data_IF_902162932261
#
_entry.id   IF_902162932261
#
_cell.length_a   1.000
_cell.length_b   1.000
_cell.length_c   1.000
_cell.angle_alpha   90.00
_cell.angle_beta   90.00
_cell.angle_gamma   90.00
#
_symmetry.space_group_name_H-M   'P 1'
#
loop_
_entity.id
_entity.type
_entity.pdbx_description
1 polymer ?
#
# COMPACT_ATOMS: atom_id res chain seq x y z
N UNK A 1 3.17 -18.11 -12.47
CA UNK A 1 1.85 -17.88 -11.42
C UNK A 1 1.13 -17.30 -11.93
N UNK A 2 1.37 -16.13 -13.73
CA UNK A 2 -0.18 -15.64 -14.40
C UNK A 2 -0.46 -16.27 -14.76
N UNK A 3 -0.45 -18.10 -15.02
CA UNK A 3 -1.71 -18.83 -15.54
C UNK A 3 -2.72 -19.36 -14.25
N UNK A 4 -2.28 -19.19 -13.09
CA UNK A 4 -3.16 -19.61 -12.07
C UNK A 4 -3.92 -18.06 -11.93
N UNK A 5 -3.85 -16.68 -11.63
CA UNK A 5 -4.76 -15.67 -11.95
C UNK A 5 -5.45 -15.91 -13.12
N UNK A 6 -4.81 -15.71 -13.92
CA UNK A 6 -5.49 -16.23 -15.17
C UNK A 6 -6.83 -17.36 -15.27
N UNK A 7 -6.50 -18.42 -14.91
CA UNK A 7 -7.11 -19.95 -14.50
C UNK A 7 -8.53 -19.16 -13.58
N UNK A 8 -7.93 -18.19 -12.40
CA UNK A 8 -9.20 -18.07 -11.27
C UNK A 8 -10.34 -17.15 -12.16
N UNK A 9 -9.17 -15.77 -12.69
CA UNK A 9 -10.33 -15.22 -13.41
C UNK A 9 -11.23 -15.82 -14.57
N UNK A 10 -10.40 -16.67 -15.23
CA UNK A 10 -11.58 -17.60 -16.12
C UNK A 10 -12.60 -18.28 -15.48
N UNK A 11 -12.49 -19.23 -14.77
CA UNK A 11 -13.25 -19.73 -14.12
C UNK A 11 -14.26 -19.26 -13.06
N UNK A 12 -14.06 -18.05 -12.14
CA UNK A 12 -14.81 -17.08 -12.19
C UNK A 12 -15.80 -16.69 -12.89
N UNK A 13 -15.05 -15.90 -14.44
CA UNK A 13 -15.84 -15.94 -15.50
C UNK A 13 -17.19 -17.00 -16.10
N UNK A 14 -16.39 -17.74 -16.39
CA UNK A 14 -17.41 -19.26 -16.58
C UNK A 14 -18.58 -19.59 -15.54
N UNK A 15 -18.05 -19.76 -14.20
CA UNK A 15 -19.11 -20.09 -12.81
C UNK A 15 -20.24 -19.28 -12.67
N UNK A 16 -19.94 -17.44 -12.91
CA UNK A 16 -20.44 -17.10 -12.23
C UNK A 16 -21.59 -16.81 -13.31
N UNK A 17 -23.07 -17.07 -12.97
CA UNK A 17 -23.98 -16.80 -14.11
C UNK A 17 -24.13 -15.31 -14.21
N UNK A 18 -24.11 -14.83 -15.80
CA UNK A 18 -24.50 -13.22 -16.21
C UNK A 18 -25.62 -12.60 -15.80
N UNK A 19 -24.91 -12.08 -14.18
CA UNK A 19 -25.63 -11.18 -13.28
C UNK A 19 -26.24 -10.49 -14.41
N UNK A 20 -27.06 -10.61 -15.08
CA UNK A 20 -27.69 -9.33 -16.31
C UNK A 20 -28.41 -8.25 -15.14
N UNK A 21 -27.90 -7.31 -15.18
CA UNK A 21 -28.52 -6.05 -13.97
C UNK A 21 -29.69 -6.06 -14.56
N UNK A 22 -30.87 -6.12 -13.99
CA UNK A 22 -32.30 -5.86 -14.42
C UNK A 22 -32.31 -4.44 -14.63
N UNK A 23 -33.33 -3.84 -15.91
CA UNK A 23 -33.34 -2.42 -16.70
C UNK A 23 -33.71 -1.49 -15.18
N UNK A 24 -34.35 -1.42 -14.14
CA UNK A 24 -34.15 -1.17 -13.15
C UNK A 24 -33.21 -0.66 -12.22
N UNK A 25 -31.75 -1.53 -11.80
CA UNK A 25 -30.58 -1.54 -11.56
C UNK A 25 -29.88 -0.49 -12.99
N UNK A 26 -30.17 -0.40 -14.32
CA UNK A 26 -28.87 -0.61 -15.15
C UNK A 26 -29.08 1.48 -15.18
N UNK A 27 -30.67 1.59 -15.27
CA UNK A 27 -31.33 3.48 -14.60
C UNK A 27 -30.45 4.01 -12.98
N UNK A 28 -30.23 2.81 -12.39
CA UNK A 28 -29.39 3.84 -11.14
C UNK A 28 -27.76 3.48 -11.57
N UNK A 29 -27.18 2.54 -12.45
CA UNK A 29 -25.70 2.49 -13.09
C UNK A 29 -25.53 3.64 -13.93
N UNK A 30 -26.24 4.19 -14.63
CA UNK A 30 -26.24 5.37 -15.22
C UNK A 30 -25.72 6.83 -14.39
N UNK A 31 -26.34 7.13 -13.81
CA UNK A 31 -26.02 7.62 -12.11
C UNK A 31 -25.17 7.44 -11.54
N UNK A 32 -24.47 6.39 -11.24
CA UNK A 32 -23.55 5.57 -10.62
C UNK A 32 -21.69 5.88 -11.52
N UNK A 33 -22.06 5.56 -12.73
CA UNK A 33 -21.04 5.74 -13.81
C UNK A 33 -20.66 7.30 -13.46
N UNK A 34 -21.31 8.15 -13.29
CA UNK A 34 -20.59 9.30 -13.18
C UNK A 34 -19.18 9.00 -11.83
N UNK A 35 -19.51 8.37 -11.00
CA UNK A 35 -18.61 8.25 -9.68
C UNK A 35 -16.92 8.05 -10.89
N UNK A 36 -16.94 7.65 -11.20
CA UNK A 36 -15.68 7.42 -12.29
C UNK A 36 -14.84 8.46 -12.31
N UNK A 37 -15.46 9.97 -12.45
CA UNK A 37 -14.97 11.39 -12.22
C UNK A 37 -15.13 11.87 -10.73
N UNK A 38 -15.16 11.57 -9.99
CA UNK A 38 -14.86 11.85 -8.48
C UNK A 38 -13.11 12.53 -8.14
N UNK A 39 -13.09 13.11 -8.04
CA UNK A 39 -11.39 13.54 -8.50
C UNK A 39 -10.77 13.38 -7.15
N UNK A 40 -11.60 13.50 -5.68
CA UNK A 40 -11.01 12.56 -4.82
C UNK A 40 -10.85 11.20 -4.91
N UNK A 41 -11.56 10.42 -5.25
CA UNK A 41 -11.54 8.72 -5.48
C UNK A 41 -10.21 8.65 -6.00
N UNK A 42 -10.46 9.46 -7.52
CA UNK A 42 -9.41 9.62 -8.05
C UNK A 42 -7.75 9.77 -7.80
N UNK A 43 -7.92 10.50 -6.95
CA UNK A 43 -6.53 10.84 -6.32
C UNK A 43 -6.36 9.97 -4.94
N UNK A 44 -6.85 9.41 -4.17
CA UNK A 44 -6.97 8.25 -3.34
C UNK A 44 -6.65 7.11 -4.10
N UNK A 45 -6.93 6.43 -4.83
CA UNK A 45 -6.59 5.48 -5.49
C UNK A 45 -5.20 5.18 -6.41
N UNK A 46 -4.72 7.16 -7.20
CA UNK A 46 -3.37 6.67 -7.43
C UNK A 46 -2.40 6.82 -6.57
N UNK A 47 -2.87 7.80 -5.14
CA UNK A 47 -1.80 7.36 -4.23
C UNK A 47 -1.40 6.66 -3.91
N UNK A 48 -2.60 5.51 -3.27
CA UNK A 48 -2.52 3.86 -3.04
C UNK A 48 -1.98 3.59 -4.23
N UNK A 49 -2.19 3.25 -5.59
CA UNK A 49 -0.96 2.78 -6.81
C UNK A 49 0.12 3.13 -5.97
N UNK A 50 0.76 4.27 -5.99
CA UNK A 50 2.09 4.89 -6.06
C UNK A 50 2.50 3.99 -4.50
N UNK A 51 2.13 3.93 -3.46
CA UNK A 51 2.51 3.76 -2.37
C UNK A 51 2.89 1.53 -2.13
N UNK A 52 1.72 1.60 -3.50
CA UNK A 52 2.07 -0.01 -3.32
C UNK A 52 2.87 0.16 -3.99
N UNK A 53 2.72 0.35 -5.43
CA UNK A 53 4.14 0.31 -6.28
C UNK A 53 5.79 0.40 -5.51
N UNK A 54 5.99 1.30 -4.58
CA UNK A 54 6.30 1.60 -4.43
C UNK A 54 7.28 0.42 -3.24
N UNK A 55 6.08 0.29 -2.59
CA UNK A 55 6.42 -1.40 -1.28
C UNK A 55 6.46 -2.68 -2.09
N UNK A 56 6.11 -2.79 -3.31
CA UNK A 56 5.89 -4.05 -4.23
C UNK A 56 7.25 -4.14 -4.93
N UNK A 57 8.21 -2.94 -5.54
CA UNK A 57 9.44 -2.90 -6.03
C UNK A 57 10.24 -3.40 -4.99
N UNK A 58 10.79 -3.26 -3.58
CA UNK A 58 11.16 -3.79 -2.93
C UNK A 58 10.78 -5.15 -2.08
N UNK A 59 9.13 -5.52 -1.81
CA UNK A 59 9.10 -6.10 -1.27
C UNK A 59 9.16 -7.92 -1.94
N UNK A 60 9.32 -7.87 -2.98
CA UNK A 60 9.39 -8.83 -3.96
C UNK A 60 10.56 -9.18 -4.24
N UNK A 61 11.49 -8.53 -3.19
CA UNK A 61 13.00 -9.00 -3.49
C UNK A 61 13.62 -9.06 -1.89
N UNK A 62 12.44 -8.89 -0.84
CA UNK A 62 13.36 -8.88 0.68
C UNK A 62 13.83 -10.22 0.90
N UNK A 63 13.74 -11.04 0.56
CA UNK A 63 15.08 -12.11 1.00
C UNK A 63 16.20 -11.60 0.47
N UNK A 64 16.09 -10.72 -0.71
CA UNK A 64 17.96 -10.35 -1.21
C UNK A 64 18.01 -9.03 -0.53
N UNK A 65 17.04 -8.08 -0.05
CA UNK A 65 17.29 -7.18 0.75
C UNK A 65 18.00 -7.37 2.48
N UNK A 66 17.39 -8.89 3.05
CA UNK A 66 18.05 -8.95 4.11
C UNK A 66 19.30 -9.66 4.01
N UNK A 67 19.43 -10.64 3.13
CA UNK A 67 20.81 -11.08 2.81
C UNK A 67 21.92 -9.80 2.33
N UNK A 68 21.79 -8.92 1.63
CA UNK A 68 22.66 -8.41 0.71
C UNK A 68 22.90 -6.96 1.46
N UNK A 69 21.80 -6.55 2.27
CA UNK A 69 21.43 -5.18 2.76
C UNK A 69 21.96 -5.21 4.35
N UNK A 70 20.73 -6.13 4.87
CA UNK A 70 21.11 -6.23 6.19
C UNK A 70 22.09 -7.36 6.65
N UNK A 71 23.08 -8.19 5.97
CA UNK A 71 23.77 -9.27 6.26
C UNK A 71 23.52 -10.49 7.06
N UNK A 72 21.76 -10.37 7.15
CA UNK A 72 21.39 -11.71 7.82
C UNK A 72 21.34 -12.70 7.06
N UNK A 73 22.11 -13.86 7.46
CA UNK A 73 22.59 -15.00 6.27
C UNK A 73 21.63 -16.47 6.95
N UNK A 74 21.81 -17.45 6.48
CA UNK A 74 21.60 -18.77 6.44
C UNK A 74 19.90 -18.76 7.92
N UNK A 75 19.91 -19.76 9.08
CA UNK A 75 18.46 -19.63 9.54
C UNK A 75 17.92 -18.58 9.73
N UNK A 76 18.73 -17.87 10.29
CA UNK A 76 18.25 -16.14 10.72
C UNK A 76 17.69 -15.47 10.03
N UNK A 77 17.61 -15.42 8.61
CA UNK A 77 16.62 -15.22 7.52
C UNK A 77 15.66 -15.68 7.56
N UNK A 78 14.82 -16.58 7.93
CA UNK A 78 13.41 -17.59 8.05
C UNK A 78 12.82 -16.49 9.35
N UNK A 79 13.94 -16.58 10.19
CA UNK A 79 13.44 -16.23 11.54
C UNK A 79 13.01 -14.61 11.70
N UNK A 80 13.72 -13.76 10.81
CA UNK A 80 13.32 -13.11 10.45
C UNK A 80 12.26 -12.41 9.68
N UNK A 81 12.10 -13.10 8.58
CA UNK A 81 10.82 -13.60 8.11
C UNK A 81 9.62 -13.54 8.61
N UNK A 82 10.04 -14.10 9.72
CA UNK A 82 8.58 -15.27 10.47
C UNK A 82 8.46 -13.59 11.63
N UNK A 83 9.45 -12.88 12.16
CA UNK A 83 9.44 -11.33 12.87
C UNK A 83 8.56 -10.88 11.86
N UNK A 84 8.78 -10.29 10.78
CA UNK A 84 8.11 -9.76 9.64
C UNK A 84 6.92 -9.86 9.78
N UNK A 85 6.68 -11.39 9.53
CA UNK A 85 4.69 -11.69 9.82
C UNK A 85 4.50 -11.76 10.71
N UNK A 86 5.20 -11.87 11.80
CA UNK A 86 4.62 -11.86 13.06
C UNK A 86 4.13 -10.34 13.53
N UNK A 87 5.06 -9.17 13.18
CA UNK A 87 4.46 -8.11 13.57
C UNK A 87 3.78 -7.47 12.78
N UNK A 88 3.58 -7.73 11.40
CA UNK A 88 2.53 -7.70 10.99
C UNK A 88 0.56 -7.87 11.24
N UNK A 89 0.83 -9.16 11.57
CA UNK A 89 -0.73 -9.60 12.26
C UNK A 89 -0.84 -9.02 13.83
N UNK A 90 0.51 -8.73 14.59
CA UNK A 90 0.37 -8.00 15.55
C UNK A 90 0.25 -6.74 15.59
N UNK A 91 0.52 -5.62 14.55
CA UNK A 91 -0.03 -4.64 14.32
C UNK A 91 -1.10 -4.13 13.90
N UNK A 92 -2.11 -5.01 13.36
CA UNK A 92 -3.60 -4.90 13.00
C UNK A 92 -4.32 -4.51 14.64
N UNK A 93 -4.32 -5.19 15.40
CA UNK A 93 -5.33 -5.10 16.65
C UNK A 93 -4.81 -3.61 17.37
N UNK A 94 -3.28 -3.75 17.01
CA UNK A 94 -2.73 -2.31 17.91
C UNK A 94 -3.10 -0.92 16.61
N UNK A 95 -3.45 -0.79 15.68
CA UNK A 95 -3.38 -0.16 14.99
C UNK A 95 -4.86 0.52 14.51
N UNK A 96 -6.04 -0.68 14.76
CA UNK A 96 -6.93 -0.52 15.34
C UNK A 96 -7.93 0.50 16.21
N UNK A 97 -7.43 1.00 17.01
CA UNK A 97 -7.67 1.67 18.11
C UNK A 97 -7.22 3.19 17.97
N UNK A 98 -6.16 3.46 16.84
CA UNK A 98 -5.80 4.66 16.40
C UNK A 98 -6.34 4.75 15.12
N UNK A 99 -7.22 4.00 14.64
CA UNK A 99 -7.48 4.24 13.41
C UNK A 99 -9.23 4.70 13.36
N UNK A 100 -9.16 4.05 14.52
CA UNK A 100 -10.93 4.77 14.89
C UNK A 100 -11.26 6.13 15.28
N UNK A 101 -10.14 6.44 16.15
CA UNK A 101 -9.85 7.55 16.75
C UNK A 101 -9.98 8.85 15.58
N UNK A 102 -8.67 8.94 14.97
CA UNK A 102 -7.89 9.78 14.19
C UNK A 102 -7.15 9.35 12.99
N UNK A 103 -8.16 8.73 12.11
CA UNK A 103 -7.57 7.98 10.64
C UNK A 103 -7.14 8.37 10.17
N UNK A 104 -6.67 9.84 9.43
CA UNK A 104 -6.00 10.58 8.52
C UNK A 104 -4.73 10.66 9.50
N UNK A 105 -4.23 10.92 11.00
CA UNK A 105 -3.05 11.08 11.79
C UNK A 105 -2.26 9.57 11.52
N UNK A 106 -3.63 8.60 11.41
CA UNK A 106 -2.90 7.22 11.49
C UNK A 106 -2.35 6.91 10.47
N UNK A 107 -2.95 7.31 8.92
CA UNK A 107 -2.07 7.22 7.80
C UNK A 107 -0.83 7.48 7.72
N UNK A 108 -1.22 8.91 7.99
CA UNK A 108 0.69 9.87 7.74
C UNK A 108 1.22 8.87 8.61
N UNK A 109 1.06 9.06 9.99
CA UNK A 109 1.93 8.35 10.81
C UNK A 109 2.90 6.97 10.26
N UNK A 110 1.54 5.94 9.54
CA UNK A 110 2.12 4.75 9.07
C UNK A 110 3.30 5.02 7.96
N UNK A 111 2.73 5.69 6.82
CA UNK A 111 2.96 6.10 5.58
C UNK A 111 4.53 6.44 5.90
N UNK A 112 4.60 7.30 6.96
CA UNK A 112 6.03 8.63 7.20
C UNK A 112 6.65 6.68 8.08
N UNK A 113 6.31 6.10 8.79
CA UNK A 113 7.03 4.94 9.48
C UNK A 113 7.87 4.31 8.06
N UNK A 114 7.04 4.03 7.24
CA UNK A 114 7.04 2.83 6.04
C UNK A 114 7.96 3.44 5.04
N UNK A 115 7.84 5.21 4.92
CA UNK A 115 8.75 5.96 4.32
C UNK A 115 10.70 5.94 4.91
N UNK A 116 10.26 6.50 6.10
CA UNK A 116 11.23 6.56 7.51
C UNK A 116 12.09 5.25 7.25
N UNK A 117 11.61 3.63 7.34
CA UNK A 117 12.27 1.98 7.16
C UNK A 117 12.82 2.06 5.44
N UNK A 118 11.89 2.47 4.66
CA UNK A 118 12.44 2.12 3.37
C UNK A 118 14.43 3.28 3.43
N UNK A 119 13.95 4.58 3.58
CA UNK A 119 15.44 5.61 3.64
C UNK A 119 15.95 4.89 4.16
N UNK A 120 16.06 4.70 5.77
CA UNK A 120 16.96 4.37 6.72
C UNK A 120 17.51 2.79 5.77
N UNK A 121 16.76 1.72 5.30
CA UNK A 121 17.48 0.54 4.72
C UNK A 121 18.24 1.20 3.21
N UNK A 122 18.00 1.96 2.53
CA UNK A 122 18.47 2.49 1.32
C UNK A 122 19.89 3.07 2.04
N UNK A 123 19.91 4.28 3.12
CA UNK A 123 21.31 4.38 3.69
C UNK A 123 22.38 3.21 3.86
N UNK A 124 21.56 2.02 4.62
CA UNK A 124 22.27 0.80 4.78
C UNK A 124 22.65 -0.15 3.21
N UNK A 125 22.23 -0.08 2.40
CA UNK A 125 22.67 -0.42 0.62
C UNK A 125 23.81 0.22 0.60
N UNK A 126 23.87 1.47 0.79
CA UNK A 126 24.95 2.51 0.52
C UNK A 126 26.45 1.98 0.83
N UNK A 127 25.89 1.75 2.36
CA UNK A 127 27.19 1.44 3.73
C UNK A 127 27.84 0.41 3.55
N UNK A 128 29.32 0.22 2.79
CA UNK A 128 29.95 -0.89 2.80
C UNK A 128 30.05 -1.83 3.85
N UNK A 129 29.73 -1.92 5.31
CA UNK A 129 30.35 -2.01 6.06
C UNK A 129 28.94 -3.04 7.03
N UNK A 130 28.97 -4.76 6.57
CA UNK A 130 27.97 -5.08 7.76
C UNK A 130 28.81 -5.16 9.17
N UNK A 131 28.18 -4.45 10.18
CA UNK A 131 28.53 -4.37 11.20
C UNK A 131 27.45 -5.05 12.18
N UNK A 132 27.88 -5.45 13.39
CA UNK A 132 26.22 -5.70 14.64
C UNK A 132 25.25 -5.16 14.48
N UNK A 133 25.42 -3.22 14.45
CA UNK A 133 25.06 -2.63 14.58
C UNK A 133 24.09 -2.54 12.98
N UNK A 134 24.49 -2.68 12.02
CA UNK A 134 23.77 -2.40 10.56
C UNK A 134 22.23 -3.22 10.73
N UNK A 135 23.14 -4.36 11.02
CA UNK A 135 22.36 -5.69 11.12
C UNK A 135 20.97 -5.40 11.96
N UNK A 136 21.35 -5.09 13.42
CA UNK A 136 20.18 -4.84 14.46
C UNK A 136 19.54 -3.62 13.75
N UNK A 137 19.95 -2.71 13.39
CA UNK A 137 18.86 -1.39 12.48
C UNK A 137 18.40 -1.82 11.07
N UNK A 138 18.98 -3.11 10.27
CA UNK A 138 18.57 -3.60 9.42
C UNK A 138 17.27 -3.98 9.93
N UNK A 139 17.43 -5.54 10.76
CA UNK A 139 16.20 -5.79 11.20
C UNK A 139 15.38 -5.34 12.00
N UNK A 140 15.29 -4.19 12.67
CA UNK A 140 14.27 -3.73 13.10
C UNK A 140 13.89 -2.64 11.97
N UNK A 141 14.47 -2.03 11.26
CA UNK A 141 13.77 -1.60 9.34
C UNK A 141 13.03 -2.44 9.08
N UNK A 142 13.42 -3.75 8.53
CA UNK A 142 12.55 -5.00 8.31
C UNK A 142 10.79 -5.43 9.21
N UNK A 143 11.10 -5.33 10.34
CA UNK A 143 10.16 -5.87 11.28
C UNK A 143 9.04 -4.42 11.55
N UNK A 144 9.60 -3.28 11.40
CA UNK A 144 8.99 -2.26 11.63
C UNK A 144 8.34 -2.10 9.66
N UNK A 145 8.84 -2.43 9.11
CA UNK A 145 8.46 -2.54 7.42
C UNK A 145 7.05 -3.30 7.59
N UNK A 146 6.70 -4.27 8.01
CA UNK A 146 6.16 -5.75 7.70
C UNK A 146 4.88 -5.09 8.81
N UNK A 147 5.25 -4.52 10.19
CA UNK A 147 4.17 -4.04 10.63
C UNK A 147 3.25 -3.11 9.84
N UNK A 148 3.84 -2.35 9.61
CA UNK A 148 3.41 -0.89 8.79
C UNK A 148 2.52 -1.25 8.19
N UNK A 149 3.24 -1.73 6.95
CA UNK A 149 2.66 -2.33 5.82
C UNK A 149 1.39 -2.99 5.98
N UNK A 150 1.24 -4.01 6.89
CA UNK A 150 -0.37 -4.79 7.03
C UNK A 150 -0.85 -3.57 7.57
N UNK A 151 -0.57 -2.75 8.97
CA UNK A 151 -1.46 -2.10 9.17
C UNK A 151 -1.91 -0.61 8.36
N UNK A 152 -0.86 -0.17 7.31
CA UNK A 152 -1.57 0.82 6.58
C UNK A 152 -2.45 0.00 5.21
N UNK A 153 -3.04 -0.98 5.03
CA UNK A 153 -3.41 -1.91 4.28
C UNK A 153 -5.22 -1.25 4.30
N UNK A 154 -5.44 -1.42 4.85
CA UNK A 154 -6.88 -1.54 5.81
C UNK A 154 -7.12 0.25 6.07
N UNK A 155 -6.04 0.92 6.40
CA UNK A 155 -6.52 2.36 6.23
C UNK A 155 -7.03 3.23 5.24
N UNK A 156 -5.70 3.13 4.50
CA UNK A 156 -5.79 3.07 2.97
C UNK A 156 -7.28 2.58 2.36
N UNK A 157 -7.49 1.56 2.37
CA UNK A 157 -9.13 0.87 1.92
C UNK A 157 -9.97 1.56 2.58
N UNK A 158 -9.96 1.81 3.72
CA UNK A 158 -10.98 2.62 4.20
C UNK A 158 -11.18 4.05 3.52
N UNK A 159 -9.75 4.43 3.63
CA UNK A 159 -10.21 6.49 3.45
C UNK A 159 -10.63 6.00 2.22
N UNK A 160 -10.38 5.25 1.01
CA UNK A 160 -10.39 5.04 -0.33
C UNK A 160 -12.44 4.80 -0.23
N UNK A 161 -12.75 3.89 0.80
CA UNK A 161 -14.49 3.61 0.91
C UNK A 161 -15.02 4.98 1.05
N UNK A 162 -14.19 5.78 1.83
CA UNK A 162 -15.01 6.94 2.74
C UNK A 162 -15.20 8.24 1.77
N UNK A 163 -14.10 7.91 0.55
CA UNK A 163 -14.05 8.64 -0.16
C UNK A 163 -15.51 8.64 -1.23
N UNK A 164 -16.03 7.61 -1.59
CA UNK A 164 -16.74 7.37 -2.53
C UNK A 164 -18.12 7.50 -2.02
N UNK A 165 -18.51 8.49 -1.11
CA UNK A 165 -19.57 8.91 -0.80
C UNK A 165 -20.80 7.81 -0.89
N UNK A 166 -21.96 8.02 -1.63
CA UNK A 166 -23.14 7.59 -2.06
C UNK A 166 -22.59 5.98 -2.79
N UNK A 167 -21.77 5.49 -2.88
CA UNK A 167 -21.25 4.23 -3.59
C UNK A 167 -20.19 3.59 -3.09
N UNK A 168 -19.95 3.29 -2.22
CA UNK A 168 -19.03 2.30 -1.53
C UNK A 168 -18.36 1.22 -2.46
N UNK A 169 -19.41 0.06 -3.13
CA UNK A 169 -19.02 -1.49 -3.45
C UNK A 169 -18.32 -0.36 -4.90
N UNK A 170 -18.69 0.47 -5.66
CA UNK A 170 -18.00 1.30 -6.71
C UNK A 170 -16.59 1.89 -6.72
N UNK A 171 -16.15 2.60 -5.39
CA UNK A 171 -15.02 3.25 -4.85
C UNK A 171 -14.21 1.70 -4.68
N UNK A 172 -14.39 0.88 -3.85
CA UNK A 172 -13.67 -0.43 -3.59
C UNK A 172 -13.18 -1.19 -4.27
N UNK A 173 -14.26 -1.13 -5.93
CA UNK A 173 -13.64 -2.16 -6.87
C UNK A 173 -12.51 -1.31 -7.59
N UNK A 174 -12.60 0.21 -7.79
CA UNK A 174 -11.22 1.00 -8.13
C UNK A 174 -10.21 1.17 -7.45
N UNK A 175 -10.54 0.92 -6.13
CA UNK A 175 -9.45 0.72 -5.28
C UNK A 175 -8.66 -0.70 -5.44
N UNK A 176 -9.26 -1.49 -5.54
CA UNK A 176 -8.89 -3.03 -5.52
C UNK A 176 -8.25 -3.04 -7.31
N UNK A 177 -8.47 -2.52 -8.27
CA UNK A 177 -7.82 -2.61 -9.47
C UNK A 177 -6.65 -1.67 -9.54
N UNK A 178 -6.83 -0.41 -8.72
CA UNK A 178 -5.33 0.36 -8.55
C UNK A 178 -4.60 0.17 -7.63
N UNK A 179 -5.34 -0.92 -6.96
CA UNK A 179 -4.20 -1.58 -5.77
C UNK A 179 -3.12 -3.01 -6.52
N UNK A 180 -4.19 -3.50 -7.63
CA UNK A 180 -3.52 -4.84 -8.54
C UNK A 180 -2.59 -4.02 -9.34
N UNK A 181 -2.83 -2.82 -9.87
CA UNK A 181 -1.94 -2.50 -11.13
C UNK A 181 -0.78 -1.77 -10.20
N UNK A 182 -0.54 -1.19 -9.43
CA UNK A 182 0.25 -1.08 -8.21
C UNK A 182 1.42 -2.09 -7.87
N UNK A 183 0.76 -3.17 -7.96
CA UNK A 183 1.29 -4.80 -7.40
C UNK A 183 2.48 -5.10 -9.32
N UNK A 184 1.54 -5.43 -9.77
CA UNK A 184 2.14 -5.65 -11.24
C UNK A 184 3.35 -4.40 -11.59
N UNK A 185 3.26 -3.34 -11.44
CA UNK A 185 4.09 -2.31 -11.47
C UNK A 185 5.09 -1.84 -10.53
N UNK A 186 5.09 -2.38 -9.44
CA UNK A 186 6.02 -2.06 -8.35
C UNK A 186 6.50 -3.94 -8.71
N UNK A 187 6.26 -5.26 -9.06
CA UNK A 187 7.00 -5.75 -9.53
C UNK A 187 7.93 -6.57 -10.95
N UNK A 188 7.34 -5.54 -12.18
CA UNK A 188 7.86 -5.40 -13.14
C UNK A 188 9.51 -3.84 -12.73
N UNK A 189 8.89 -2.91 -12.40
CA UNK A 189 9.78 -1.84 -12.12
C UNK A 189 10.83 -2.78 -10.93
N UNK A 190 10.79 -3.35 -9.77
CA UNK A 190 11.60 -3.93 -8.97
C UNK A 190 12.55 -4.99 -9.53
N UNK A 191 12.39 -5.89 -10.63
CA UNK A 191 13.38 -6.42 -11.41
C UNK A 191 13.72 -5.97 -12.13
N UNK A 192 13.50 -4.78 -13.04
CA UNK A 192 14.29 -3.88 -13.64
C UNK A 192 15.54 -2.93 -12.79
N UNK A 193 15.20 -2.35 -11.68
CA UNK A 193 16.05 -1.78 -10.29
C UNK A 193 16.95 -2.94 -9.76
N UNK A 194 16.45 -3.87 -9.71
CA UNK A 194 17.44 -4.98 -8.96
C UNK A 194 18.40 -5.55 -9.88
N UNK A 195 18.63 -5.86 -11.10
CA UNK A 195 19.02 -5.81 -12.28
C UNK A 195 20.12 -4.54 -12.20
N UNK A 196 19.75 -3.41 -12.10
CA UNK A 196 21.05 -2.21 -11.72
C UNK A 196 21.64 -2.08 -10.28
N UNK A 197 20.66 -2.37 -9.29
CA UNK A 197 21.68 -1.96 -8.29
C UNK A 197 20.43 -2.28 -6.80
N UNK A 198 20.68 -2.98 -6.20
CA UNK A 198 19.56 -3.12 -5.13
C UNK A 198 19.53 -1.29 -4.31
N UNK A 199 20.30 -0.49 -4.31
CA UNK A 199 20.30 0.43 -3.40
C UNK A 199 19.26 1.48 -4.64
N UNK A 200 19.60 1.35 -5.39
CA UNK A 200 19.20 1.99 -6.64
C UNK A 200 17.22 1.87 -6.45
N UNK A 201 17.14 0.54 -6.53
CA UNK A 201 15.60 -0.05 -6.24
C UNK A 201 15.12 0.18 -4.48
N UNK A 202 15.98 0.21 -3.83
CA UNK A 202 15.42 0.82 -2.57
C UNK A 202 15.10 2.49 -2.59
N UNK A 203 15.99 2.55 -3.22
CA UNK A 203 15.47 4.45 -3.53
C UNK A 203 14.53 4.87 -3.84
N UNK A 204 14.19 3.82 -5.30
CA UNK A 204 13.20 4.25 -5.70
C UNK A 204 11.79 4.32 -4.91
N UNK A 205 12.35 2.98 -3.94
CA UNK A 205 11.00 2.09 -3.19
C UNK A 205 10.68 4.02 -2.08
N UNK A 206 11.56 4.11 -1.69
CA UNK A 206 11.34 5.37 -0.78
C UNK A 206 11.34 6.80 -1.62
N UNK A 207 11.57 6.83 -2.56
CA UNK A 207 10.61 7.94 -3.01
C UNK A 207 9.63 8.24 -3.56
N UNK A 208 8.61 7.01 -3.99
CA UNK A 208 7.50 6.72 -4.32
C UNK A 208 7.12 6.59 -2.89
N UNK A 209 7.24 6.29 -1.85
CA UNK A 209 6.92 6.29 -0.53
C UNK A 209 6.44 7.53 0.14
N UNK A 210 7.71 8.12 -0.40
CA UNK A 210 7.82 9.88 -0.23
C UNK A 210 6.72 10.69 -0.65
N UNK A 211 6.61 10.11 -2.18
CA UNK A 211 5.85 11.18 -2.97
C UNK A 211 4.65 10.97 -2.96
N UNK A 212 4.14 9.48 -1.99
CA UNK A 212 2.66 9.04 -2.36
C UNK A 212 2.42 9.90 -0.30
N UNK A 213 3.12 9.52 0.20
CA UNK A 213 3.26 10.26 1.74
C UNK A 213 2.90 11.99 1.82
N UNK A 214 3.83 12.53 0.45
CA UNK A 214 3.57 13.98 0.50
C UNK A 214 2.44 14.44 0.07
N UNK A 215 1.63 13.51 -1.24
CA UNK A 215 0.42 13.70 -2.10
C UNK A 215 -1.05 13.58 -0.91
N UNK A 216 -0.50 12.04 -0.07
CA UNK A 216 -1.68 12.45 1.21
C UNK A 216 -1.89 13.18 2.54
N UNK A 217 -1.03 13.97 2.58
CA UNK A 217 -0.25 15.41 3.45
C UNK A 217 -1.17 16.45 2.40
N UNK A 218 -0.66 16.40 1.49
CA UNK A 218 -0.84 17.90 0.48
C UNK A 218 -2.87 17.51 0.48
N UNK A 219 -3.25 16.72 -0.16
CA UNK A 219 -4.88 16.33 -0.21
C UNK A 219 -5.53 15.98 1.07
N UNK A 220 -4.37 15.76 2.76
CA UNK A 220 -5.45 16.08 3.57
C UNK A 220 -6.61 17.26 3.56
N UNK A 221 -6.44 18.15 3.21
CA UNK A 221 -7.34 19.61 3.42
C UNK A 221 -8.40 19.55 2.40
N UNK A 222 -8.32 18.76 1.19
CA UNK A 222 -9.10 18.27 0.34
C UNK A 222 -10.20 17.30 1.07
N UNK A 223 -9.76 16.50 2.44
CA UNK A 223 -10.72 15.38 2.78
C UNK A 223 -11.43 16.37 3.88
N UNK A 224 -11.59 17.61 4.22
CA UNK A 224 -12.34 18.12 4.94
C UNK A 224 -13.64 18.59 4.46
N UNK A 225 -14.41 17.93 4.92
CA UNK A 225 -15.82 18.34 4.78
C UNK A 225 -16.10 20.28 4.47
N UNK A 226 -17.02 20.98 4.04
CA UNK A 226 -17.11 22.45 4.25
C UNK A 226 -17.59 21.90 5.39
N UNK A 227 -17.38 22.62 6.77
CA UNK A 227 -18.22 22.87 7.91
C UNK A 227 -19.82 23.61 7.53
N UNK A 228 -20.31 22.77 8.19
CA UNK A 228 -21.93 22.65 8.20
C UNK A 228 -22.06 24.21 9.17
N UNK A 229 -22.35 25.11 8.31
CA UNK A 229 -22.01 26.68 8.67
C UNK A 229 -23.10 26.56 9.59
N UNK A 230 -23.30 26.77 10.98
CA UNK A 230 -24.30 27.22 11.72
C UNK A 230 -24.68 28.10 11.58
N UNK A 231 -25.84 28.69 10.73
CA UNK A 231 -26.81 29.13 10.12
C UNK A 231 -28.00 28.58 9.36
N UNK A 232 -29.71 28.95 9.31
CA UNK A 232 -29.48 29.67 10.00
C UNK A 232 -30.91 29.75 10.47
N UNK A 233 -31.81 30.18 11.15
CA UNK A 233 -33.62 29.99 11.44
C UNK A 233 -33.65 29.96 12.96
#
# INVERSE_FOLDING_TARGET
MTGAAAAVALAARLALPEMVLRADQLEHVGRRARHHRNPRLVKVSVLTMIAVTGHFVSYTYIVVIIRDVVGVRGPNLAWLLAAYGVAGLVSVPLVARPLDRWPKGAVIVGMTGLTAAFTLLTALAFGERHTAATALLGTGAIVLWGALATAVSPMLQSAAMRSGGDDPDGASGLYVTAFQIGIMAGALLGGLLYERSLAMMLTASAGLMGVALFGMTVSQHLFENPTLSPGDG
#
